data_IF_848739498789
#
_entry.id   IF_848739498789
#
_cell.length_a   1.000
_cell.length_b   1.000
_cell.length_c   1.000
_cell.angle_alpha   90.00
_cell.angle_beta   90.00
_cell.angle_gamma   90.00
#
_symmetry.space_group_name_H-M   'P 1'
#
loop_
_entity.id
_entity.type
_entity.pdbx_description
1 polymer ?
#
# COMPACT_ATOMS: atom_id res chain seq x y z
N UNK A 1 -14.41 11.09 0.47
CA UNK A 1 -14.60 9.69 0.11
C UNK A 1 -14.85 8.56 0.79
N UNK A 2 -15.28 7.50 0.96
CA UNK A 2 -14.99 6.33 2.24
C UNK A 2 -13.80 5.31 1.33
N UNK A 3 -12.84 4.91 2.32
CA UNK A 3 -11.82 4.12 1.47
C UNK A 3 -12.38 3.16 0.58
N UNK A 4 -13.26 2.14 0.90
CA UNK A 4 -13.54 1.73 -0.27
C UNK A 4 -13.96 2.33 -1.68
N UNK A 5 -14.38 3.27 -1.62
CA UNK A 5 -14.74 4.01 -2.89
C UNK A 5 -13.22 4.62 -3.73
N UNK A 6 -12.70 4.74 -2.86
CA UNK A 6 -11.37 5.02 -3.35
C UNK A 6 -10.19 4.14 -3.76
N UNK A 7 -10.26 2.40 -3.32
CA UNK A 7 -9.69 1.54 -3.68
C UNK A 7 -10.47 1.34 -5.03
N UNK A 8 -11.73 1.74 -4.96
CA UNK A 8 -12.72 0.91 -6.41
C UNK A 8 -12.00 2.30 -7.59
N UNK A 9 -11.84 3.19 -7.27
CA UNK A 9 -11.41 4.42 -8.37
C UNK A 9 -10.08 4.00 -8.58
N UNK A 10 -9.48 3.08 -7.65
CA UNK A 10 -7.68 3.23 -8.13
C UNK A 10 -7.72 1.96 -9.25
N UNK A 11 -8.95 0.97 -9.03
CA UNK A 11 -9.29 -0.19 -9.61
C UNK A 11 -9.99 0.36 -11.03
N UNK A 12 -10.57 1.17 -11.45
CA UNK A 12 -11.50 1.68 -12.36
C UNK A 12 -10.09 2.43 -13.12
N UNK A 13 -8.75 2.56 -12.78
CA UNK A 13 -8.16 3.65 -13.57
C UNK A 13 -6.50 2.62 -13.70
N UNK A 14 -6.76 1.24 -13.36
CA UNK A 14 -5.86 0.58 -13.26
C UNK A 14 -4.65 0.82 -12.71
N UNK A 15 -4.57 1.45 -11.95
CA UNK A 15 -3.58 1.61 -10.88
C UNK A 15 -3.20 0.46 -10.02
N UNK A 16 -4.22 -0.31 -9.48
CA UNK A 16 -4.48 -1.53 -8.90
C UNK A 16 -5.48 -2.77 -9.56
N UNK A 17 -5.40 -3.93 -9.68
CA UNK A 17 -6.04 -4.37 -10.08
C UNK A 17 -6.34 -4.96 -8.86
N UNK A 18 -7.44 -5.42 -8.71
CA UNK A 18 -8.46 -6.22 -7.36
C UNK A 18 -8.50 -7.11 -7.79
N UNK A 19 -8.47 -8.07 -8.95
CA UNK A 19 -8.06 -9.53 -9.00
C UNK A 19 -6.85 -9.95 -8.91
N UNK A 20 -6.12 -9.31 -8.71
CA UNK A 20 -4.46 -9.83 -8.70
C UNK A 20 -4.73 -8.85 -6.65
N UNK A 21 -4.95 -7.99 -6.92
CA UNK A 21 -4.13 -7.29 -5.27
C UNK A 21 -5.64 -7.13 -4.44
N UNK A 22 -5.94 -8.11 -3.43
CA UNK A 22 -6.40 -7.91 -2.28
C UNK A 22 -6.17 -6.90 -1.09
N UNK A 23 -7.62 -5.68 -0.74
CA UNK A 23 -6.86 -4.96 -0.13
C UNK A 23 -7.00 -5.45 1.30
N UNK A 24 -6.13 -5.28 2.41
CA UNK A 24 -6.33 -6.13 3.80
C UNK A 24 -6.56 -5.12 5.06
N UNK A 25 -5.97 -3.76 4.36
CA UNK A 25 -5.57 -2.33 5.70
C UNK A 25 -5.74 -1.37 4.89
N UNK A 26 -6.55 -0.04 5.55
CA UNK A 26 -5.97 1.03 4.65
C UNK A 26 -5.80 2.24 6.48
N UNK A 27 -4.95 3.42 6.13
CA UNK A 27 -4.72 4.16 7.14
C UNK A 27 -4.77 5.33 6.40
N UNK A 28 -5.76 6.25 7.27
CA UNK A 28 -5.26 8.08 6.78
C UNK A 28 -4.66 8.65 7.49
N UNK A 29 -4.05 9.38 7.39
CA UNK A 29 -2.58 9.84 7.33
C UNK A 29 -2.75 11.50 7.66
N UNK A 30 -2.48 12.11 8.85
CA UNK A 30 -2.74 13.83 9.23
C UNK A 30 -2.78 14.16 7.85
N UNK A 31 -1.65 14.34 6.94
CA UNK A 31 -1.82 15.39 6.04
C UNK A 31 -2.89 14.84 4.66
N UNK A 32 -3.38 13.97 4.93
CA UNK A 32 -4.71 13.75 3.73
C UNK A 32 -4.88 12.66 3.28
N UNK A 33 -3.49 12.17 3.17
CA UNK A 33 -3.25 10.96 2.58
C UNK A 33 -3.82 9.64 3.03
N UNK A 34 -3.73 8.44 2.42
CA UNK A 34 -3.92 6.74 2.29
C UNK A 34 -2.81 6.34 2.09
N UNK A 35 -2.89 5.46 3.38
CA UNK A 35 -1.59 4.16 3.13
C UNK A 35 -3.07 3.06 2.93
N UNK A 36 -2.59 1.99 1.74
CA UNK A 36 -3.20 0.88 1.46
C UNK A 36 -2.75 0.19 1.48
N UNK A 37 -2.82 -1.19 2.21
CA UNK A 37 -1.96 -2.70 2.27
C UNK A 37 -2.89 -3.10 1.42
N UNK A 38 -1.96 -4.27 0.34
CA UNK A 38 -2.83 -5.37 -0.29
C UNK A 38 -2.04 -6.30 -0.39
N UNK A 39 -2.73 -7.72 -0.30
CA UNK A 39 -1.86 -8.98 -0.20
C UNK A 39 -2.60 -9.36 -1.82
N UNK A 40 -1.18 -10.37 -2.56
CA UNK A 40 -1.35 -10.41 -3.96
C UNK A 40 -2.20 -12.41 -3.76
N UNK A 41 -3.16 -12.09 -4.68
CA UNK A 41 -4.11 -13.17 -4.58
C UNK A 41 -3.49 -14.41 -5.57
N UNK A 42 -2.44 -14.23 -6.30
CA UNK A 42 -2.36 -14.93 -7.90
C UNK A 42 -0.43 -15.42 -7.02
N UNK A 43 0.47 -14.62 -6.18
CA UNK A 43 1.45 -14.84 -5.75
C UNK A 43 1.94 -14.95 -4.34
N UNK A 44 2.59 -15.87 -3.92
CA UNK A 44 2.87 -15.58 -2.67
C UNK A 44 1.77 -17.05 -1.94
N UNK A 45 1.80 -17.18 -0.39
CA UNK A 45 0.82 -18.41 0.14
C UNK A 45 0.86 -17.42 1.41
N UNK A 46 -0.08 -18.30 1.93
CA UNK A 46 -0.42 -17.55 3.54
C UNK A 46 0.54 -17.87 4.52
N UNK A 47 1.67 -18.32 4.24
CA UNK A 47 3.18 -18.74 5.07
C UNK A 47 4.05 -17.80 4.74
N UNK A 48 4.02 -17.43 3.46
CA UNK A 48 4.91 -16.39 2.64
C UNK A 48 4.37 -15.49 1.82
N UNK A 49 3.49 -14.48 2.12
CA UNK A 49 2.50 -13.80 1.17
C UNK A 49 3.24 -12.61 1.51
N UNK A 50 3.11 -12.08 -0.61
CA UNK A 50 3.48 -10.99 -0.63
C UNK A 50 2.15 -9.62 -0.92
N UNK A 51 2.85 -8.86 -0.42
CA UNK A 51 2.54 -7.49 -0.20
C UNK A 51 1.96 -6.28 -1.17
N UNK A 52 1.84 -5.49 -1.38
CA UNK A 52 1.67 -4.33 -2.02
C UNK A 52 1.19 -3.01 -1.16
N UNK A 53 2.27 -2.41 -0.78
CA UNK A 53 1.79 -1.00 -0.26
C UNK A 53 1.88 0.41 -1.07
N UNK A 54 0.68 1.16 -1.19
CA UNK A 54 0.30 1.94 -1.88
C UNK A 54 0.39 3.20 -1.29
N UNK A 55 0.50 4.36 -1.47
CA UNK A 55 0.39 5.96 -0.80
C UNK A 55 -0.07 6.17 -1.98
N UNK A 56 -1.44 6.72 -1.38
CA UNK A 56 -2.36 7.36 -2.03
C UNK A 56 -2.75 8.97 -1.82
N UNK A 57 -2.81 9.97 -2.59
CA UNK A 57 -3.14 11.15 -2.41
C UNK A 57 -4.44 11.42 -2.96
N UNK A 58 -5.21 12.09 -2.51
CA UNK A 58 -6.82 12.13 -2.22
C UNK A 58 -6.73 13.97 -2.32
N UNK A 59 -6.84 14.34 -3.68
CA UNK A 59 -7.26 15.83 -4.38
C UNK A 59 -8.74 15.58 -4.81
N UNK A 60 -9.51 16.77 -4.03
CA UNK A 60 -11.21 16.98 -4.63
C UNK A 60 -11.65 15.42 -4.29
N UNK A 61 -11.77 14.85 -5.73
CA UNK A 61 -12.57 13.84 -5.81
C UNK A 61 -11.81 12.80 -7.04
N UNK A 62 -10.08 13.15 -6.93
CA UNK A 62 -9.38 12.43 -8.09
C UNK A 62 -8.38 11.92 -6.75
N UNK A 63 -7.74 10.56 -6.97
CA UNK A 63 -7.39 10.03 -6.24
C UNK A 63 -6.15 9.24 -7.94
N UNK A 64 -5.11 9.44 -6.32
CA UNK A 64 -3.77 8.91 -7.49
C UNK A 64 -2.84 8.60 -6.24
N UNK A 65 -2.07 7.27 -6.89
CA UNK A 65 -0.93 6.60 -6.74
C UNK A 65 0.19 7.83 -6.49
N UNK A 66 0.98 8.33 -5.29
CA UNK A 66 1.61 8.84 -4.84
C UNK A 66 3.25 7.55 -5.25
N UNK A 67 3.42 6.62 -4.47
CA UNK A 67 4.20 5.47 -4.41
C UNK A 67 4.16 4.61 -4.10
N UNK A 68 4.46 3.53 -4.68
CA UNK A 68 3.81 1.69 -4.66
C UNK A 68 4.71 0.93 -4.36
N UNK A 69 4.94 -0.19 -3.68
CA UNK A 69 6.01 -1.08 -3.01
C UNK A 69 5.65 -2.36 -3.29
N UNK A 70 6.04 -2.87 -3.66
CA UNK A 70 5.90 -4.71 -3.41
C UNK A 70 6.64 -5.24 -2.51
N UNK A 71 6.45 -6.14 -1.68
CA UNK A 71 7.30 -6.83 -0.53
C UNK A 71 7.25 -7.78 -0.21
N UNK A 72 8.37 -9.13 0.67
CA UNK A 72 7.32 -9.87 1.24
C UNK A 72 7.83 -9.74 2.99
N UNK A 73 7.46 -10.42 3.84
CA UNK A 73 7.16 -10.26 4.89
C UNK A 73 9.24 -10.50 5.31
N UNK A 74 10.33 -10.80 4.72
CA UNK A 74 11.22 -10.86 5.33
C UNK A 74 11.95 -9.64 4.95
N UNK A 75 11.35 -8.47 3.50
CA UNK A 75 12.33 -7.86 3.78
C UNK A 75 11.63 -6.39 4.63
N UNK A 76 10.66 -6.63 5.58
CA UNK A 76 9.99 -5.34 6.33
C UNK A 76 11.40 -5.92 7.56
N UNK A 77 11.75 -6.91 7.70
CA UNK A 77 12.69 -6.94 8.96
C UNK A 77 14.20 -6.79 8.72
N UNK A 78 14.18 -7.01 7.39
CA UNK A 78 15.58 -6.76 6.72
C UNK A 78 15.59 -4.83 6.65
N UNK A 79 14.45 -4.23 5.92
CA UNK A 79 13.94 -2.99 6.75
C UNK A 79 14.60 -2.02 7.63
N UNK A 80 13.88 -2.73 8.85
CA UNK A 80 14.24 -2.47 10.36
C UNK A 80 14.87 -2.50 10.80
N UNK A 81 16.00 -3.70 10.35
CA UNK A 81 17.03 -4.06 10.85
C UNK A 81 18.28 -2.76 10.52
N UNK A 82 17.84 -2.39 9.48
CA UNK A 82 18.86 -1.78 8.38
C UNK A 82 18.90 -0.56 8.43
N UNK A 83 17.67 0.34 9.41
CA UNK A 83 17.11 1.68 9.68
C UNK A 83 17.79 1.88 10.86
N UNK A 84 19.45 2.44 10.07
CA UNK A 84 20.20 2.96 11.26
C UNK A 84 18.98 4.37 11.57
N UNK A 85 19.47 4.95 13.15
CA UNK A 85 18.47 5.89 13.52
C UNK A 85 20.12 6.85 13.05
N UNK A 86 19.67 7.95 12.18
CA UNK A 86 20.62 9.24 11.91
C UNK A 86 19.84 10.09 13.23
N UNK A 87 21.16 9.52 14.11
CA UNK A 87 20.72 10.75 15.04
C UNK A 87 21.22 11.89 14.92
N UNK A 88 20.58 13.08 14.73
CA UNK A 88 20.99 14.40 14.69
C UNK A 88 21.82 14.75 15.42
N UNK A 89 22.79 15.08 14.20
CA UNK A 89 24.18 15.68 14.37
C UNK A 89 24.07 17.27 15.11
#
# INVERSE_FOLDING_TARGET
>A
MRIKEIIKALSDKGEVSLDIWKPISARKSSDGTLDILYRNRVVGSEKDPVFLWAYVNIVEEDVRILEKITFKKEHVKWITNSITRFEKA
#
